data_IF_224874057379
#
_entry.id   IF_224874057379
#
_cell.length_a   1.000
_cell.length_b   1.000
_cell.length_c   1.000
_cell.angle_alpha   90.00
_cell.angle_beta   90.00
_cell.angle_gamma   90.00
#
_symmetry.space_group_name_H-M   'P 1'
#
loop_
_entity.id
_entity.type
_entity.pdbx_description
1 polymer ?
#
# COMPACT_ATOMS: atom_id res chain seq x y z
N UNK A 1 -3.53 -9.56 25.40
CA UNK A 1 -3.12 -10.48 24.81
C UNK A 1 -1.74 -10.57 24.71
N UNK A 2 -0.76 -11.59 25.01
CA UNK A 2 0.64 -11.29 25.37
C UNK A 2 1.40 -10.96 23.73
N UNK A 3 2.44 -10.14 24.15
CA UNK A 3 3.91 -10.25 23.14
C UNK A 3 4.20 -11.44 22.62
N UNK A 4 4.56 -12.41 23.36
CA UNK A 4 4.97 -13.89 22.91
C UNK A 4 3.85 -14.50 22.15
N UNK A 5 2.85 -14.61 22.59
CA UNK A 5 2.15 -14.83 21.46
C UNK A 5 1.65 -14.43 19.37
N UNK A 6 1.83 -13.13 19.71
CA UNK A 6 2.06 -12.61 18.38
C UNK A 6 3.21 -13.02 17.77
N UNK A 7 4.25 -12.81 18.53
CA UNK A 7 5.88 -13.44 17.82
C UNK A 7 5.71 -14.76 17.36
N UNK A 8 4.97 -15.67 17.83
CA UNK A 8 5.31 -17.13 17.84
C UNK A 8 4.33 -17.10 16.41
N UNK A 9 3.31 -16.98 16.07
CA UNK A 9 2.81 -16.62 14.68
C UNK A 9 3.65 -16.15 13.24
N UNK A 10 4.27 -14.31 13.96
CA UNK A 10 4.51 -14.08 12.72
C UNK A 10 5.88 -14.64 12.42
N UNK A 11 6.16 -14.37 10.77
CA UNK A 11 7.36 -14.91 10.66
C UNK A 11 8.41 -14.37 11.17
N UNK A 12 9.49 -14.88 10.86
CA UNK A 12 11.22 -15.10 11.09
C UNK A 12 11.61 -13.28 11.26
N UNK A 13 11.43 -13.02 10.25
CA UNK A 13 11.63 -11.53 9.93
C UNK A 13 11.90 -10.66 10.61
N UNK A 14 12.88 -9.52 10.64
CA UNK A 14 13.00 -8.82 11.74
C UNK A 14 11.95 -7.93 12.00
N UNK A 15 11.40 -7.30 10.52
CA UNK A 15 10.49 -6.55 10.16
C UNK A 15 9.32 -6.52 10.85
N UNK A 16 8.73 -7.62 10.75
CA UNK A 16 6.91 -8.56 11.35
C UNK A 16 7.82 -8.21 13.01
N UNK A 17 8.78 -8.87 13.26
CA UNK A 17 8.76 -9.21 14.81
C UNK A 17 8.87 -7.64 15.98
N UNK A 18 9.80 -6.68 15.15
CA UNK A 18 9.67 -5.25 15.83
C UNK A 18 8.38 -4.40 15.49
N UNK A 19 7.99 -4.65 14.19
CA UNK A 19 6.59 -4.24 14.20
C UNK A 19 5.69 -4.59 15.39
N UNK A 20 5.83 -6.09 15.93
CA UNK A 20 4.60 -6.98 16.56
C UNK A 20 4.98 -5.99 18.18
N UNK A 21 6.91 -5.18 18.55
CA UNK A 21 6.39 -4.88 19.27
C UNK A 21 6.53 -3.63 19.75
N UNK A 22 6.48 -3.30 18.97
CA UNK A 22 6.60 -1.21 18.55
C UNK A 22 5.45 -0.99 18.00
N UNK A 23 4.24 -1.18 17.86
CA UNK A 23 3.61 -1.05 16.97
C UNK A 23 2.37 0.66 17.70
N UNK A 24 2.90 0.24 19.01
CA UNK A 24 2.05 0.80 19.94
C UNK A 24 2.80 2.55 20.22
N UNK A 25 4.03 2.51 19.81
CA UNK A 25 4.80 3.66 19.83
C UNK A 25 4.78 4.49 18.23
N UNK A 26 3.91 4.01 17.59
CA UNK A 26 3.93 4.64 16.05
C UNK A 26 5.18 4.90 15.20
N UNK A 27 4.70 4.90 14.32
CA UNK A 27 6.33 5.32 13.33
C UNK A 27 7.30 5.93 13.51
N UNK A 28 7.01 7.39 14.37
CA UNK A 28 8.62 8.43 14.48
C UNK A 28 9.45 7.98 15.27
N UNK A 29 8.40 7.03 16.69
CA UNK A 29 9.29 6.39 18.07
C UNK A 29 10.16 5.29 16.96
N UNK A 30 9.09 4.38 16.43
CA UNK A 30 9.79 3.01 16.28
C UNK A 30 11.41 3.64 15.22
N UNK A 31 11.11 3.85 14.74
CA UNK A 31 12.37 4.18 13.85
C UNK A 31 13.01 4.83 14.48
N UNK A 32 12.88 6.06 15.38
CA UNK A 32 13.93 6.23 15.93
C UNK A 32 14.52 4.96 17.48
N UNK A 33 14.07 4.36 17.73
CA UNK A 33 14.71 3.22 18.66
C UNK A 33 15.31 2.18 17.79
N UNK A 34 14.46 2.05 16.46
CA UNK A 34 15.32 0.88 15.75
C UNK A 34 16.89 1.66 14.93
N UNK A 35 16.74 2.50 14.80
CA UNK A 35 18.05 3.09 14.18
C UNK A 35 19.38 3.27 15.45
N UNK A 36 18.61 3.44 17.09
CA UNK A 36 19.61 2.89 18.35
C UNK A 36 19.87 2.03 18.61
N UNK A 37 19.39 0.99 17.80
CA UNK A 37 19.74 -0.21 17.85
C UNK A 37 20.44 -0.66 16.78
N UNK A 38 20.88 0.37 15.88
CA UNK A 38 21.58 0.22 14.64
C UNK A 38 21.58 -0.56 14.16
N UNK A 39 20.18 -1.24 13.48
CA UNK A 39 19.59 -2.22 12.59
C UNK A 39 20.07 -1.06 10.81
N UNK A 40 19.85 -2.27 9.93
CA UNK A 40 19.91 -2.06 8.76
C UNK A 40 18.44 -1.13 8.17
N UNK A 41 19.11 0.04 7.03
CA UNK A 41 17.84 0.74 6.77
C UNK A 41 16.85 0.26 6.19
N UNK A 42 16.72 -0.80 5.50
CA UNK A 42 15.72 -1.31 4.74
C UNK A 42 14.82 -1.84 6.07
N UNK A 43 15.42 -2.32 7.16
CA UNK A 43 14.89 -3.00 8.15
C UNK A 43 13.96 -1.91 8.76
N UNK A 44 14.77 -0.80 9.25
CA UNK A 44 14.15 0.50 9.78
C UNK A 44 13.02 0.78 9.17
N UNK A 45 13.10 1.37 7.78
CA UNK A 45 12.26 1.51 6.51
C UNK A 45 10.96 1.00 6.91
N UNK A 46 11.29 -0.31 6.75
CA UNK A 46 9.72 -1.53 6.29
C UNK A 46 9.06 -1.57 7.16
N UNK A 47 9.89 -1.70 8.76
CA UNK A 47 9.38 -1.68 10.11
C UNK A 47 8.45 -0.68 10.69
N UNK A 48 9.08 0.73 9.94
CA UNK A 48 8.35 2.08 10.32
C UNK A 48 6.88 2.35 9.39
N UNK A 49 7.34 1.70 7.94
CA UNK A 49 6.27 1.27 7.47
C UNK A 49 4.82 0.84 7.86
N UNK A 50 5.39 -0.44 8.18
CA UNK A 50 4.71 -1.52 8.96
C UNK A 50 3.53 -1.11 9.91
N UNK A 51 4.42 -0.35 10.87
CA UNK A 51 3.49 0.15 12.48
C UNK A 51 2.74 1.61 11.80
N UNK A 52 3.24 2.28 10.54
CA UNK A 52 2.23 2.81 10.46
C UNK A 52 0.59 3.33 9.83
N UNK A 53 1.04 1.52 9.03
CA UNK A 53 -0.29 0.89 8.30
C UNK A 53 -0.82 0.01 9.48
N UNK A 54 -0.72 -0.26 10.19
CA UNK A 54 -1.56 -1.11 11.07
C UNK A 54 -2.44 -0.46 11.76
N UNK A 55 -3.92 -1.17 11.86
CA UNK A 55 -5.10 -0.72 12.09
C UNK A 55 -5.98 -0.20 10.40
N UNK A 56 -5.38 -0.66 9.54
CA UNK A 56 -5.51 0.03 8.16
C UNK A 56 -7.29 -0.73 8.02
N UNK A 57 -7.77 0.39 7.25
CA UNK A 57 -9.71 -0.12 6.96
C UNK A 57 -9.49 -1.78 6.37
N UNK A 58 -10.07 -2.43 6.82
CA UNK A 58 -10.15 -3.96 6.32
C UNK A 58 -11.82 -3.58 5.15
N UNK A 59 -11.54 -3.92 3.95
CA UNK A 59 -12.94 -3.60 3.21
C UNK A 59 -12.73 -4.70 2.12
N UNK A 60 -13.76 -5.53 1.35
CA UNK A 60 -13.90 -6.22 0.81
C UNK A 60 -14.13 -5.00 -0.86
N UNK A 61 -13.80 -3.59 -0.82
CA UNK A 61 -13.77 -2.85 -1.68
C UNK A 61 -12.96 -2.80 -2.74
N UNK A 62 -12.56 -3.35 -4.40
CA UNK A 62 -11.78 -3.20 -4.68
C UNK A 62 -10.90 -1.70 -5.14
N UNK A 63 -11.82 -0.89 -5.51
CA UNK A 63 -10.88 0.46 -5.58
C UNK A 63 -10.24 0.91 -4.17
N UNK A 64 -11.00 0.49 -2.95
CA UNK A 64 -10.11 1.00 -1.45
C UNK A 64 -8.84 -0.11 -1.67
N UNK A 65 -8.91 -1.41 -1.94
CA UNK A 65 -8.12 -1.86 -2.28
C UNK A 65 -6.77 -1.21 -2.58
N UNK A 66 -6.97 -0.93 -4.35
CA UNK A 66 -6.17 -0.43 -4.98
C UNK A 66 -5.22 0.78 -4.16
N UNK A 67 -6.48 1.62 -3.88
CA UNK A 67 -5.91 3.37 -3.04
C UNK A 67 -4.73 2.80 -2.00
N UNK A 68 -5.22 1.79 -1.41
CA UNK A 68 -4.36 1.35 0.07
C UNK A 68 -3.19 0.66 -0.92
N UNK A 69 -3.06 -0.24 -1.67
CA UNK A 69 -1.64 -1.17 -2.57
C UNK A 69 -0.93 0.55 -2.63
N UNK A 70 -1.87 1.00 -3.33
CA UNK A 70 -0.72 2.47 -4.32
C UNK A 70 -0.44 3.10 -3.32
N UNK A 71 -0.86 3.54 -2.36
CA UNK A 71 0.05 4.15 -1.12
C UNK A 71 1.46 3.66 -0.65
N UNK A 72 1.29 2.27 -0.32
CA UNK A 72 2.60 1.70 0.16
C UNK A 72 3.32 1.01 -0.68
N UNK A 73 2.68 0.73 -1.83
CA UNK A 73 3.29 -0.21 -2.75
C UNK A 73 2.85 -1.81 -2.78
N UNK A 74 2.89 -2.88 -3.74
CA UNK A 74 2.44 -3.68 -3.75
C UNK A 74 3.20 -5.13 -2.85
N UNK A 75 4.28 -4.99 -2.55
CA UNK A 75 4.98 -5.67 -1.41
C UNK A 75 4.81 -5.36 0.11
N UNK A 76 4.51 -4.51 0.03
CA UNK A 76 4.32 -3.59 1.47
C UNK A 76 2.66 -4.10 1.83
N UNK A 77 2.36 -3.57 0.85
CA UNK A 77 1.04 -4.00 1.24
C UNK A 77 0.43 -5.72 1.42
N UNK A 78 0.80 -6.61 0.74
CA UNK A 78 1.16 -7.60 1.48
C UNK A 78 1.81 -7.60 2.79
N UNK A 79 2.70 -7.77 3.05
CA UNK A 79 3.56 -7.27 4.27
C UNK A 79 2.14 -6.93 5.44
N UNK A 80 1.71 -6.03 4.89
CA UNK A 80 0.65 -5.25 5.80
C UNK A 80 -0.41 -6.47 6.21
N UNK A 81 -1.03 -6.37 5.03
CA UNK A 81 -2.66 -8.26 4.72
C UNK A 81 -1.51 -9.11 6.13
N UNK A 82 -0.20 -9.49 5.83
CA UNK A 82 -0.04 -10.87 6.58
C UNK A 82 0.47 -10.45 7.88
N UNK A 83 0.25 -9.46 8.43
CA UNK A 83 1.09 -8.73 9.67
C UNK A 83 -0.60 -9.00 10.64
N UNK A 84 -1.60 -7.71 9.83
CA UNK A 84 -2.60 -8.01 10.19
C UNK A 84 -3.42 -8.89 10.57
N UNK A 85 -3.09 -10.17 9.67
CA UNK A 85 -4.12 -11.66 9.80
C UNK A 85 -3.45 -11.86 11.36
N UNK A 86 -2.23 -12.24 11.31
CA UNK A 86 -1.36 -12.92 12.26
C UNK A 86 -1.76 -12.13 13.58
N UNK A 87 -2.15 -10.85 14.11
CA UNK A 87 -2.22 -9.96 14.77
C UNK A 87 -3.74 -10.57 15.24
N UNK A 88 -4.37 -10.07 14.42
CA UNK A 88 -5.63 -10.28 14.84
C UNK A 88 -6.49 -11.85 15.28
N UNK A 89 -5.51 -13.18 14.64
CA UNK A 89 -5.27 -14.28 14.88
C UNK A 89 -5.05 -14.46 16.52
N UNK A 90 -3.62 -13.79 16.95
CA UNK A 90 -3.54 -13.74 17.87
C UNK A 90 -4.58 -13.49 19.02
N UNK A 91 -5.09 -12.39 18.57
CA UNK A 91 -6.22 -11.72 19.36
C UNK A 91 -7.37 -12.31 19.54
N UNK A 92 -7.79 -13.57 18.93
CA UNK A 92 -8.92 -14.04 18.93
C UNK A 92 -9.66 -13.55 18.15
N UNK A 93 -9.40 -12.66 17.38
CA UNK A 93 -10.21 -11.87 16.38
C UNK A 93 -10.58 -12.65 15.03
N UNK A 94 -10.96 -13.50 15.04
CA UNK A 94 -11.28 -14.70 13.81
C UNK A 94 -11.89 -13.44 12.91
N UNK A 95 -13.17 -13.11 13.04
CA UNK A 95 -13.67 -12.23 12.24
C UNK A 95 -13.17 -11.30 11.52
N UNK A 96 -11.70 -10.59 11.91
CA UNK A 96 -11.86 -9.71 11.00
C UNK A 96 -10.24 -10.54 10.61
N UNK A 97 -9.78 -11.45 11.31
CA UNK A 97 -8.63 -12.72 9.90
C UNK A 97 -9.47 -12.89 9.01
N UNK A 98 -10.84 -13.55 9.13
CA UNK A 98 -11.24 -13.99 7.86
C UNK A 98 -11.29 -12.57 6.90
N UNK A 99 -12.17 -12.05 6.88
CA UNK A 99 -12.25 -10.69 6.45
C UNK A 99 -11.20 -9.98 5.73
N UNK A 100 -9.71 -10.12 6.33
CA UNK A 100 -8.30 -9.61 5.87
C UNK A 100 -7.69 -10.99 5.07
N UNK A 101 -8.62 -12.54 4.95
CA UNK A 101 -8.18 -13.39 3.94
C UNK A 101 -8.78 -12.57 2.87
N UNK A 102 -10.35 -12.31 2.52
CA UNK A 102 -10.93 -12.41 1.16
C UNK A 102 -10.57 -10.83 0.79
N UNK A 103 -9.92 -9.61 1.48
CA UNK A 103 -8.60 -8.77 1.26
C UNK A 103 -8.04 -9.24 0.50
N UNK A 104 -7.28 -10.01 1.11
CA UNK A 104 -5.63 -10.63 0.23
C UNK A 104 -6.22 -11.17 -1.20
N UNK A 105 -6.84 -12.36 -1.09
CA UNK A 105 -7.87 -12.50 -2.05
C UNK A 105 -8.29 -11.69 -2.85
N UNK A 106 -9.22 -10.82 -2.81
CA UNK A 106 -9.22 -9.51 -4.02
C UNK A 106 -8.09 -8.76 -4.00
N UNK A 107 -6.53 -9.08 -3.91
CA UNK A 107 -5.63 -8.19 -4.07
C UNK A 107 -5.11 -9.10 -4.93
N UNK A 108 -5.13 -10.31 -4.52
CA UNK A 108 -4.41 -11.25 -5.32
C UNK A 108 -4.96 -11.15 -6.94
N UNK A 109 -6.48 -10.75 -6.91
CA UNK A 109 -6.97 -11.10 -8.76
C UNK A 109 -6.68 -9.77 -8.90
N UNK A 110 -6.58 -8.40 -7.96
CA UNK A 110 -6.49 -6.90 -8.51
C UNK A 110 -4.79 -7.25 -9.30
N UNK A 111 -3.27 -7.97 -8.62
CA UNK A 111 -2.61 -8.10 -9.02
C UNK A 111 -2.48 -9.03 -10.41
N UNK A 112 -3.19 -10.22 -10.65
CA UNK A 112 -3.40 -11.29 -11.81
C UNK A 112 -4.07 -10.47 -12.62
N UNK A 113 -5.29 -9.79 -12.52
CA UNK A 113 -5.38 -8.83 -13.30
C UNK A 113 -4.65 -7.80 -14.28
N UNK A 114 -3.57 -7.49 -13.70
CA UNK A 114 -2.64 -6.57 -14.43
C UNK A 114 -2.93 -5.27 -14.08
N UNK A 115 -3.81 -5.11 -12.78
CA UNK A 115 -4.70 -3.59 -12.45
C UNK A 115 -3.59 -2.76 -12.01
N UNK A 116 -3.64 -1.06 -13.01
CA UNK A 116 -2.17 -0.41 -12.37
C UNK A 116 -2.79 0.82 -10.90
N UNK A 117 -1.51 0.25 -10.03
CA UNK A 117 -1.39 1.01 -9.10
C UNK A 117 0.06 1.56 -8.69
N UNK A 118 0.41 2.14 -9.82
CA UNK A 118 1.45 2.84 -9.74
C UNK A 118 1.72 4.17 -11.06
N UNK A 119 2.12 4.92 -10.92
CA UNK A 119 2.32 6.16 -12.17
C UNK A 119 3.01 5.32 -13.28
N UNK A 120 3.65 4.45 -13.06
CA UNK A 120 4.65 4.27 -14.02
C UNK A 120 3.82 3.01 -14.89
N UNK A 121 2.59 2.12 -14.27
CA UNK A 121 2.01 1.72 -15.07
C UNK A 121 0.36 2.66 -15.80
N UNK A 122 0.35 3.54 -15.94
CA UNK A 122 -0.14 4.51 -16.19
C UNK A 122 -0.49 4.54 -17.84
N UNK A 123 -1.35 4.43 -18.75
CA UNK A 123 -0.91 4.37 -20.58
C UNK A 123 -0.52 5.73 -20.88
N UNK A 124 -0.38 6.85 -19.75
CA UNK A 124 0.28 8.24 -20.09
C UNK A 124 1.11 8.60 -19.17
N UNK A 125 1.96 9.04 -20.26
CA UNK A 125 3.82 9.19 -19.37
C UNK A 125 3.29 11.29 -19.25
N UNK A 126 4.55 11.09 -18.50
CA UNK A 126 5.05 13.09 -17.76
C UNK A 126 5.29 13.48 -19.69
N UNK A 127 5.90 12.35 -20.78
CA UNK A 127 6.37 13.04 -22.11
C UNK A 127 5.25 13.32 -23.01
N UNK A 128 4.09 12.05 -23.03
CA UNK A 128 3.13 12.61 -23.58
C UNK A 128 2.15 13.76 -23.11
N UNK A 129 2.01 14.27 -22.40
CA UNK A 129 1.56 15.68 -21.30
C UNK A 129 2.62 16.79 -21.90
N UNK A 130 3.85 16.63 -21.93
CA UNK A 130 4.41 17.63 -22.56
C UNK A 130 4.37 17.13 -24.60
N UNK A 131 4.17 16.30 -25.05
CA UNK A 131 3.69 16.27 -26.61
C UNK A 131 2.16 17.15 -26.51
N UNK A 132 1.46 17.16 -26.19
CA UNK A 132 0.28 17.98 -25.39
C UNK A 132 0.08 18.81 -25.25
N UNK A 133 1.20 19.95 -25.18
CA UNK A 133 1.35 21.12 -24.92
C UNK A 133 1.70 21.65 -23.26
N UNK A 134 1.24 20.57 -22.67
CA UNK A 134 1.57 20.90 -20.86
C UNK A 134 2.91 20.97 -20.30
N UNK A 135 3.10 22.28 -19.78
CA UNK A 135 4.37 22.76 -19.59
C UNK A 135 5.41 21.78 -18.28
N UNK A 136 6.73 21.60 -18.58
CA UNK A 136 7.24 20.57 -17.64
C UNK A 136 7.16 21.64 -16.23
N UNK A 137 6.33 20.55 -14.76
CA UNK A 137 6.80 21.65 -13.70
C UNK A 137 5.85 20.37 -12.81
N UNK A 138 5.13 21.04 -12.09
CA UNK A 138 4.37 20.27 -10.97
C UNK A 138 3.06 19.99 -11.60
N UNK A 139 2.62 20.79 -12.67
CA UNK A 139 1.20 20.39 -13.18
C UNK A 139 1.60 18.75 -13.93
N UNK A 140 2.01 18.93 -14.19
CA UNK A 140 2.46 17.23 -14.72
C UNK A 140 2.26 15.62 -13.97
N UNK A 141 2.92 16.45 -12.77
CA UNK A 141 2.51 15.30 -11.85
C UNK A 141 1.35 15.21 -10.71
N UNK A 142 0.71 16.45 -10.96
CA UNK A 142 -0.86 16.69 -10.39
C UNK A 142 -1.96 16.17 -11.89
N UNK A 143 -1.45 16.22 -12.82
CA UNK A 143 -2.39 15.38 -13.57
C UNK A 143 -2.12 13.76 -13.68
N UNK A 144 -1.35 13.69 -13.22
CA UNK A 144 -0.70 12.21 -13.68
C UNK A 144 -1.45 11.55 -11.68
N UNK A 145 -1.30 12.28 -11.23
CA UNK A 145 -1.57 11.53 -9.85
C UNK A 145 -3.45 12.10 -9.55
N UNK A 146 -4.07 12.88 -10.65
CA UNK A 146 -5.60 12.78 -11.01
C UNK A 146 -5.89 11.32 -12.00
N UNK A 147 -5.01 10.96 -13.02
CA UNK A 147 -4.88 10.11 -13.84
C UNK A 147 -5.30 8.93 -13.09
N UNK A 148 -4.20 8.54 -12.22
CA UNK A 148 -3.36 7.36 -11.06
C UNK A 148 -5.04 7.28 -10.24
N UNK A 149 -5.65 8.41 -9.77
CA UNK A 149 -6.36 8.48 -8.66
C UNK A 149 -7.87 7.62 -9.58
N UNK A 150 -8.34 7.97 -10.93
CA UNK A 150 -9.24 8.12 -11.65
C UNK A 150 -9.26 5.85 -12.05
N UNK A 151 -8.06 6.05 -12.20
CA UNK A 151 -7.26 4.75 -12.36
C UNK A 151 -7.52 3.03 -11.71
N UNK A 152 -7.63 4.05 -10.38
CA UNK A 152 -7.84 3.12 -9.29
C UNK A 152 -9.04 3.07 -8.88
N UNK A 153 -9.99 3.88 -8.95
CA UNK A 153 -11.02 3.28 -9.29
C UNK A 153 -12.06 2.77 -9.96
N UNK A 154 -11.36 2.94 -11.47
CA UNK A 154 -11.97 2.63 -12.38
C UNK A 154 -10.84 1.95 -13.06
N UNK A 155 -9.91 0.53 -13.77
CA UNK A 155 -9.04 0.29 -14.12
C UNK A 155 -8.76 0.39 -15.66
N UNK A 156 -10.55 0.20 -16.16
CA UNK A 156 -10.39 0.24 -17.85
C UNK A 156 -10.43 1.57 -18.09
N UNK A 157 -10.28 2.65 -17.48
CA UNK A 157 -9.76 4.00 -17.89
C UNK A 157 -8.23 4.19 -18.38
N UNK A 158 -8.24 3.16 -17.53
CA UNK A 158 -6.07 3.25 -18.08
C UNK A 158 -6.24 2.97 -19.39
N UNK A 159 -6.19 4.21 -20.56
CA UNK A 159 -6.11 4.14 -21.94
C UNK A 159 -5.96 5.38 -21.99
N UNK A 160 -4.77 5.61 -22.94
CA UNK A 160 -3.99 6.99 -23.64
C UNK A 160 -5.48 7.82 -24.09
N UNK A 161 -6.03 7.44 -24.67
CA UNK A 161 -7.47 8.14 -25.37
C UNK A 161 -8.71 8.51 -24.48
N UNK A 162 -8.80 7.39 -23.14
CA UNK A 162 -9.66 7.87 -22.34
C UNK A 162 -8.93 8.96 -21.35
N UNK A 163 -7.72 8.68 -20.89
CA UNK A 163 -7.34 10.10 -19.66
C UNK A 163 -7.00 11.41 -20.59
N UNK A 164 -6.30 11.39 -21.60
CA UNK A 164 -6.80 12.70 -22.41
C UNK A 164 -8.28 13.03 -22.58
N UNK A 165 -8.80 12.72 -23.11
CA UNK A 165 -10.57 13.10 -22.92
C UNK A 165 -10.32 13.58 -21.64
N UNK A 166 -10.62 13.08 -20.80
CA UNK A 166 -11.09 13.37 -19.65
C UNK A 166 -10.06 14.00 -18.46
N UNK A 167 -8.74 14.60 -18.41
CA UNK A 167 -8.13 15.17 -17.57
C UNK A 167 -7.71 15.96 -18.24
N UNK A 168 -7.09 16.40 -19.56
CA UNK A 168 -6.55 17.56 -20.19
C UNK A 168 -8.12 18.10 -20.80
N UNK A 169 -8.30 19.53 -20.48
CA UNK A 169 -8.96 20.44 -20.67
C UNK A 169 -8.09 21.35 -21.64
N UNK A 170 -8.36 21.09 -23.30
CA UNK A 170 -7.30 21.42 -23.81
C UNK A 170 -8.62 22.10 -25.04
#
# INVERSE_FOLDING_TARGET
MCIRDRLIRLPKELVYRYGAVLFELGKKRTVAVLRELKLDNNTIDNTGRLVDMHGMEITEDKPLIRHQASSCGAAMYEMVLRFEYEFYMAADDRNKAMALKKQEALFKEILENGDCLTLKELAVTGNDLIEAGIHPGKEIGNILKSMLDDVLNTPEHNTKKYLFDNHLHI
#
